data_IF_443696381875
#
_entry.id   IF_443696381875
#
_cell.length_a   1.000
_cell.length_b   1.000
_cell.length_c   1.000
_cell.angle_alpha   90.00
_cell.angle_beta   90.00
_cell.angle_gamma   90.00
#
_symmetry.space_group_name_H-M   'P 1'
#
loop_
_entity.id
_entity.type
_entity.pdbx_description
1 polymer ?
#
# COMPACT_ATOMS: atom_id res chain seq x y z
N UNK A 1 13.24 -15.05 -3.56
CA UNK A 1 11.89 -14.58 -3.61
C UNK A 1 11.51 -13.51 -3.54
N UNK A 2 10.67 -12.99 -4.75
CA UNK A 2 10.22 -11.46 -4.86
C UNK A 2 9.18 -11.13 -3.38
N UNK A 3 9.76 -9.76 -3.13
CA UNK A 3 8.76 -9.63 -2.13
C UNK A 3 8.23 -7.81 -2.48
N UNK A 4 6.65 -8.09 -2.75
CA UNK A 4 5.96 -7.24 -3.17
C UNK A 4 5.55 -6.48 -1.64
N UNK A 5 5.07 -5.42 -1.54
CA UNK A 5 4.23 -4.68 -0.49
C UNK A 5 3.66 -4.41 -0.87
N UNK A 6 2.44 -4.97 -0.15
CA UNK A 6 0.90 -4.21 -0.65
C UNK A 6 0.75 -3.04 1.03
N UNK A 7 0.31 -2.23 0.20
CA UNK A 7 0.02 -1.03 0.66
C UNK A 7 -1.51 -0.74 0.33
N UNK A 8 -2.58 -0.89 1.95
CA UNK A 8 -3.76 -0.86 1.76
C UNK A 8 -4.62 -0.41 2.98
N UNK A 9 -5.40 0.39 2.25
CA UNK A 9 -6.50 1.23 3.62
C UNK A 9 -6.83 0.30 4.77
N UNK A 10 -6.66 -1.27 4.87
CA UNK A 10 -7.05 -2.24 5.57
C UNK A 10 -5.84 -3.51 5.31
N UNK A 11 -5.75 -4.30 6.57
CA UNK A 11 -5.21 -5.35 7.14
C UNK A 11 -5.63 -6.56 6.18
N UNK A 12 -6.62 -6.67 5.09
CA UNK A 12 -6.98 -7.70 4.56
C UNK A 12 -8.31 -7.25 3.81
N UNK A 13 -7.58 -7.21 1.61
CA UNK A 13 -9.14 -6.85 1.14
C UNK A 13 -9.83 -8.49 0.96
N UNK A 14 -10.42 -8.97 1.98
CA UNK A 14 -10.87 -9.91 2.48
C UNK A 14 -11.96 -10.46 1.65
N UNK A 15 -12.63 -9.68 0.20
CA UNK A 15 -13.23 -9.87 -1.34
C UNK A 15 -12.47 -10.47 -2.64
N UNK A 16 -11.22 -10.00 -2.42
CA UNK A 16 -10.00 -10.41 -3.46
C UNK A 16 -8.64 -10.68 -3.61
N UNK A 17 -8.31 -10.33 -1.80
CA UNK A 17 -7.07 -10.62 -1.17
C UNK A 17 -6.49 -12.35 -1.51
N UNK A 18 -7.35 -13.58 -1.94
CA UNK A 18 -6.58 -14.83 -2.37
C UNK A 18 -6.31 -14.66 -3.55
N UNK A 19 -6.82 -13.62 -4.40
CA UNK A 19 -6.34 -13.38 -5.76
C UNK A 19 -5.14 -12.75 -5.89
N UNK A 20 -4.94 -11.92 -5.32
CA UNK A 20 -3.73 -10.84 -5.21
C UNK A 20 -2.74 -12.12 -5.03
N UNK A 21 -3.15 -12.42 -4.00
CA UNK A 21 -1.54 -13.89 -3.45
C UNK A 21 -1.48 -14.80 -5.09
N UNK A 22 -2.64 -15.23 -5.34
CA UNK A 22 -2.50 -16.38 -6.28
C UNK A 22 -1.89 -15.69 -7.45
N UNK A 23 -2.71 -14.34 -7.74
CA UNK A 23 -1.62 -13.48 -8.64
C UNK A 23 -0.01 -13.84 -8.75
N UNK A 24 0.62 -13.12 -7.39
CA UNK A 24 1.83 -13.01 -6.86
C UNK A 24 2.50 -14.62 -6.68
N UNK A 25 2.41 -15.21 -6.63
CA UNK A 25 2.14 -17.07 -6.52
C UNK A 25 2.98 -17.30 -8.02
N UNK A 26 2.02 -17.23 -9.06
CA UNK A 26 2.25 -17.52 -10.17
C UNK A 26 3.45 -17.14 -10.84
N UNK A 27 4.14 -16.27 -10.18
CA UNK A 27 5.00 -15.25 -10.58
C UNK A 27 6.41 -15.87 -9.67
N UNK A 28 6.12 -16.30 -8.62
CA UNK A 28 7.17 -16.70 -7.39
C UNK A 28 7.13 -15.73 -6.37
N UNK A 29 6.58 -14.46 -6.57
CA UNK A 29 6.39 -13.44 -5.62
C UNK A 29 5.79 -13.78 -3.95
N UNK A 30 5.84 -12.97 -3.50
CA UNK A 30 5.02 -13.04 -2.05
C UNK A 30 4.63 -12.08 -1.73
N UNK A 31 3.25 -11.45 -1.43
CA UNK A 31 2.89 -10.06 -0.76
C UNK A 31 3.22 -10.11 0.19
N UNK A 32 3.53 -9.03 0.75
CA UNK A 32 4.16 -8.69 2.11
C UNK A 32 3.31 -7.66 2.72
N UNK A 33 3.48 -7.12 4.16
CA UNK A 33 2.72 -5.98 4.51
C UNK A 33 3.93 -5.36 5.21
N UNK A 34 4.45 -4.08 5.01
CA UNK A 34 5.61 -3.85 5.68
C UNK A 34 4.72 -3.42 7.31
N UNK A 35 5.70 -3.55 8.15
CA UNK A 35 6.04 -3.71 9.95
C UNK A 35 6.65 -1.78 10.03
N UNK A 36 5.70 -1.33 11.06
CA UNK A 36 5.44 -0.11 11.46
C UNK A 36 5.27 0.39 12.99
N UNK A 37 6.20 0.87 13.50
CA UNK A 37 5.90 1.55 15.06
C UNK A 37 4.64 2.36 14.97
N UNK A 38 4.36 2.19 16.01
CA UNK A 38 2.67 3.14 16.18
C UNK A 38 3.44 4.95 16.49
N UNK A 39 4.71 4.67 16.75
CA UNK A 39 5.57 5.86 16.68
C UNK A 39 6.04 6.40 15.82
N UNK A 40 5.81 5.89 14.40
CA UNK A 40 6.54 6.65 13.61
C UNK A 40 5.18 6.89 12.60
N UNK A 41 4.10 6.45 13.17
CA UNK A 41 2.91 7.06 12.45
C UNK A 41 2.60 8.32 12.33
N UNK A 42 3.03 8.57 13.26
CA UNK A 42 2.13 10.51 13.36
C UNK A 42 3.54 11.14 12.85
N UNK A 43 4.54 10.83 13.05
CA UNK A 43 6.10 11.66 12.58
C UNK A 43 5.92 11.37 10.75
N UNK A 44 6.06 9.95 10.03
CA UNK A 44 5.67 9.63 9.10
C UNK A 44 4.34 10.69 8.10
N UNK A 45 3.14 11.16 9.08
CA UNK A 45 2.38 11.95 8.22
C UNK A 45 2.32 13.24 8.26
N UNK A 46 2.95 14.14 9.23
CA UNK A 46 3.88 14.69 9.62
C UNK A 46 4.27 15.60 8.12
N UNK A 47 4.93 14.65 7.80
CA UNK A 47 5.96 14.68 6.86
C UNK A 47 5.25 14.27 5.59
N UNK A 48 4.44 13.80 5.23
CA UNK A 48 3.76 13.51 4.35
C UNK A 48 2.55 14.48 3.83
N UNK A 49 2.32 15.75 4.59
CA UNK A 49 1.79 16.68 4.73
C UNK A 49 0.22 16.50 4.31
N UNK A 50 -0.25 15.34 4.25
CA UNK A 50 -1.81 15.09 3.63
C UNK A 50 -2.36 14.67 4.80
N UNK A 51 -3.60 15.25 5.75
CA UNK A 51 -4.56 15.27 6.54
C UNK A 51 -5.48 13.86 6.42
N UNK A 52 -5.35 12.82 6.38
CA UNK A 52 -6.42 11.85 6.18
C UNK A 52 -7.01 11.28 7.75
N UNK A 53 -8.32 11.86 7.72
CA UNK A 53 -9.40 11.32 9.29
C UNK A 53 -9.08 9.75 9.51
N UNK A 54 -8.66 8.96 8.54
CA UNK A 54 -8.54 7.14 8.38
C UNK A 54 -7.42 7.41 9.24
N UNK A 55 -7.85 6.33 10.38
CA UNK A 55 -6.33 5.68 10.81
C UNK A 55 -5.94 4.71 10.27
N UNK A 56 -6.34 4.11 8.79
CA UNK A 56 -6.32 2.77 8.50
C UNK A 56 -5.40 3.54 6.93
N UNK A 57 -5.51 4.38 6.88
CA UNK A 57 -4.49 5.40 5.42
C UNK A 57 -3.78 6.04 6.39
N UNK A 58 -3.95 6.42 7.52
CA UNK A 58 -2.64 6.50 8.24
C UNK A 58 -1.67 5.65 8.56
N UNK A 59 -2.14 4.05 8.50
CA UNK A 59 -1.07 3.05 8.23
C UNK A 59 -0.64 3.16 7.08
N UNK A 60 -1.07 3.10 6.47
CA UNK A 60 -0.97 2.65 4.38
C UNK A 60 0.22 3.90 4.31
N UNK A 61 0.06 5.48 4.77
CA UNK A 61 1.17 6.05 4.72
C UNK A 61 2.39 5.90 5.71
N UNK A 62 2.41 5.37 6.97
CA UNK A 62 3.47 4.98 7.55
C UNK A 62 4.08 3.57 6.78
N UNK A 63 3.35 2.68 6.33
CA UNK A 63 3.67 1.92 5.74
C UNK A 63 4.62 2.35 4.15
N UNK A 64 4.54 3.13 3.56
CA UNK A 64 5.28 3.63 2.51
C UNK A 64 6.01 4.49 2.80
N UNK A 65 5.76 5.50 4.26
CA UNK A 65 7.07 5.76 4.43
C UNK A 65 8.44 4.67 5.53
N UNK A 66 7.67 4.05 5.60
CA UNK A 66 8.82 2.66 6.06
C UNK A 66 9.81 2.20 4.51
N UNK A 67 9.06 1.96 3.62
CA UNK A 67 9.63 1.56 2.13
C UNK A 67 11.11 3.07 1.89
N UNK A 68 10.18 4.04 1.80
CA UNK A 68 10.95 4.96 1.57
C UNK A 68 12.56 5.10 2.58
N UNK A 69 12.35 5.37 3.48
CA UNK A 69 13.11 5.29 4.75
C UNK A 69 14.20 3.98 4.94
N UNK A 70 13.91 2.97 4.31
CA UNK A 70 14.34 2.19 4.31
C UNK A 70 14.77 0.72 5.15
N UNK A 71 13.49 1.47 6.09
CA UNK A 71 13.34 0.47 7.53
C UNK A 71 12.78 -0.90 7.11
N UNK A 72 11.77 -1.21 5.84
CA UNK A 72 11.46 -2.55 5.12
C UNK A 72 11.53 -2.72 3.85
N UNK A 73 12.36 -3.92 3.21
CA UNK A 73 12.61 -4.14 2.24
C UNK A 73 11.83 -4.69 0.94
N UNK A 74 11.41 -4.19 -0.01
CA UNK A 74 10.59 -4.94 -1.11
C UNK A 74 11.23 -4.95 -2.61
N UNK A 75 10.83 -5.61 -3.29
CA UNK A 75 10.77 -5.19 -4.55
C UNK A 75 10.27 -4.67 -5.69
N UNK A 76 8.94 -4.56 -4.93
CA UNK A 76 7.94 -3.58 -5.55
C UNK A 76 6.61 -3.28 -4.88
N UNK A 77 6.11 -2.79 -5.42
CA UNK A 77 5.15 -2.44 -4.47
C UNK A 77 3.87 -1.98 -5.35
N UNK A 78 1.94 -2.58 -4.68
CA UNK A 78 1.38 -2.66 -4.67
C UNK A 78 0.28 -1.88 -4.09
N UNK A 79 -0.47 -0.90 -4.73
CA UNK A 79 -0.92 0.13 -3.64
C UNK A 79 -2.42 -0.48 -3.89
N UNK A 80 -3.67 -0.81 -2.81
CA UNK A 80 -4.67 -1.11 -3.57
C UNK A 80 -5.69 -0.44 -2.89
N UNK A 81 -6.70 0.35 -2.97
CA UNK A 81 -7.56 0.99 -1.98
C UNK A 81 -8.98 0.90 -3.03
N UNK A 82 -9.95 1.06 -2.17
CA UNK A 82 -11.54 1.23 -2.96
C UNK A 82 -11.93 2.48 -3.44
N UNK A 83 -12.31 1.78 -4.84
CA UNK A 83 -12.56 2.78 -5.48
C UNK A 83 -13.83 4.03 -5.40
N UNK A 84 -14.35 3.90 -4.08
CA UNK A 84 -15.78 4.50 -3.48
C UNK A 84 -15.10 5.97 -2.74
N UNK A 85 -13.85 5.55 -1.63
CA UNK A 85 -13.09 6.28 -0.95
C UNK A 85 -12.37 7.52 -1.75
N UNK A 86 -12.67 8.96 -1.93
CA UNK A 86 -12.45 10.31 -2.22
C UNK A 86 -11.07 10.27 -1.68
N UNK A 87 -11.21 10.07 -0.05
CA UNK A 87 -9.84 10.08 0.79
C UNK A 87 -8.50 9.14 0.30
N UNK A 88 -8.93 7.78 0.29
CA UNK A 88 -7.75 7.00 -0.12
C UNK A 88 -7.57 6.85 -1.98
N UNK A 89 -8.17 7.69 -2.36
CA UNK A 89 -8.07 7.84 -4.24
C UNK A 89 -7.18 9.22 -4.29
N UNK A 90 -7.00 10.24 -3.41
CA UNK A 90 -6.16 11.29 -2.91
C UNK A 90 -4.58 10.36 -2.35
N UNK A 91 -4.91 10.03 -1.08
CA UNK A 91 -3.89 9.07 -0.20
C UNK A 91 -2.97 7.96 -1.67
N UNK A 92 -3.82 7.01 -1.99
CA UNK A 92 -3.24 6.43 -3.42
C UNK A 92 -2.09 6.99 -4.29
N UNK A 93 -2.88 8.40 -4.77
CA UNK A 93 -1.99 8.87 -5.59
C UNK A 93 -0.63 9.67 -5.24
N UNK A 94 -0.57 10.27 -3.97
CA UNK A 94 0.01 10.98 -2.97
C UNK A 94 0.96 9.75 -2.50
N UNK A 95 0.34 8.47 -2.07
CA UNK A 95 1.69 7.55 -1.78
C UNK A 95 2.66 7.23 -2.77
N UNK A 96 1.99 7.03 -4.20
CA UNK A 96 2.48 6.29 -5.46
C UNK A 96 3.76 7.45 -5.69
N UNK A 97 3.12 8.46 -5.54
CA UNK A 97 4.18 9.41 -5.67
C UNK A 97 5.18 10.05 -4.69
N UNK A 98 5.25 9.93 -3.47
CA UNK A 98 6.29 9.66 -2.83
C UNK A 98 7.09 8.91 -3.01
N UNK A 99 6.79 6.92 -3.16
CA UNK A 99 7.46 6.00 -3.89
C UNK A 99 8.22 6.38 -4.86
N UNK A 100 7.28 6.44 -5.45
CA UNK A 100 8.17 7.17 -7.06
C UNK A 100 9.35 8.43 -6.96
N UNK A 101 9.31 9.02 -6.14
CA UNK A 101 10.08 10.19 -5.76
C UNK A 101 11.14 9.73 -4.93
N UNK A 102 11.57 9.19 -4.69
CA UNK A 102 12.39 8.98 -3.64
C UNK A 102 12.99 7.29 -3.52
N UNK A 103 12.23 6.42 -4.63
CA UNK A 103 12.80 4.94 -4.88
C UNK A 103 12.93 4.66 -5.88
N UNK A 104 13.82 3.59 -6.55
CA UNK A 104 13.42 2.91 -8.09
C UNK A 104 12.44 1.64 -7.94
N UNK A 105 11.62 1.67 -6.93
CA UNK A 105 11.00 0.70 -6.74
C UNK A 105 9.64 0.74 -7.73
N UNK A 106 9.05 -0.21 -8.33
CA UNK A 106 8.30 0.25 -9.61
C UNK A 106 6.84 -0.60 -8.24
N UNK A 107 6.12 0.65 -8.84
CA UNK A 107 4.61 0.87 -8.48
C UNK A 107 3.66 0.53 -9.05
N UNK A 108 2.51 -0.63 -8.99
CA UNK A 108 0.95 -0.88 -9.71
C UNK A 108 0.25 -0.21 -8.36
N UNK A 109 -0.66 0.78 -9.18
CA UNK A 109 -2.18 1.01 -8.39
C UNK A 109 -3.14 0.17 -9.06
N UNK A 110 -4.16 -0.45 -7.90
CA UNK A 110 -5.56 -1.12 -8.35
C UNK A 110 -6.41 0.00 -7.37
N UNK A 111 -7.25 -0.04 -8.10
CA UNK A 111 -8.47 0.14 -7.11
C UNK A 111 -9.96 -0.60 -7.52
N UNK A 112 -9.63 -1.75 -6.33
CA UNK A 112 -11.47 -2.45 -6.82
C UNK A 112 -12.40 -1.76 -6.40
N UNK A 113 -13.34 -2.74 -7.12
CA UNK A 113 -14.91 -2.46 -7.38
C UNK A 113 -15.08 -4.05 -6.35
N UNK A 114 -15.89 -3.46 -5.24
CA UNK A 114 -16.52 -4.76 -4.55
C UNK A 114 -17.29 -5.53 -4.90
N UNK A 115 -18.26 -5.77 -6.14
CA UNK A 115 -18.06 -6.73 -7.42
C UNK A 115 -17.00 -6.91 -8.30
N UNK A 116 -15.99 -7.59 -7.90
CA UNK A 116 -14.80 -8.55 -9.05
C UNK A 116 -15.94 -9.54 -9.81
N UNK A 117 -15.32 -9.24 -11.38
CA UNK A 117 -15.61 -10.22 -12.02
C UNK A 117 -15.19 -11.31 -12.57
N UNK A 118 -13.81 -11.65 -10.98
CA UNK A 118 -13.14 -12.47 -11.10
C UNK A 118 -13.55 -13.88 -10.36
N UNK A 119 -14.75 -14.69 -10.05
CA UNK A 119 -15.60 -15.99 -9.97
C UNK A 119 -15.73 -16.35 -11.36
#
# INVERSE_FOLDING_TARGET
MIKIAQLSCGTEYSGVQKEIEKAAETFGAQMVMPDVNLDDIDEAYEKFGLSCASSSLKLMIARAMSLVEGKNEADAVFICTCFRCAEAAIARNEVRRLIQNNTDLPVVTYSFTEKTKAS
#
